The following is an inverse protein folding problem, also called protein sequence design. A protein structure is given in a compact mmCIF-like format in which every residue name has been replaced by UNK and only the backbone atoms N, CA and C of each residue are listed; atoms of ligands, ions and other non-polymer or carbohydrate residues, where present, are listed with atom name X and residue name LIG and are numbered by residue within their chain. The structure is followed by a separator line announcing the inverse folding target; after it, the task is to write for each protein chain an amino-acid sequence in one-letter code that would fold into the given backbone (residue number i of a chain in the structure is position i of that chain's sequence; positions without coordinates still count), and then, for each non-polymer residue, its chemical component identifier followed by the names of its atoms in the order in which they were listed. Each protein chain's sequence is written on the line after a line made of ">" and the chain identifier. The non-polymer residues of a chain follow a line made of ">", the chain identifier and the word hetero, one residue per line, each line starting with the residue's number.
data_IF_552436276422
#
_entry.id   IF_552436276422
#
_cell.length_a   1.000
_cell.length_b   1.000
_cell.length_c   1.000
_cell.angle_alpha   90.00
_cell.angle_beta   90.00
_cell.angle_gamma   90.00
#
_symmetry.space_group_name_H-M   'P 1'
#
loop_
_entity.id
_entity.type
_entity.pdbx_description
1 polymer ?
#
# COMPACT_ATOMS: atom_id res chain seq x y z
N UNK A 1 -23.97 8.84 -7.10
CA UNK A 1 -22.26 9.41 -7.04
C UNK A 1 -21.90 8.10 -5.87
N UNK A 2 -20.70 7.59 -6.40
CA UNK A 2 -19.89 6.69 -5.08
C UNK A 2 -18.72 7.61 -4.55
N UNK A 3 -18.70 8.00 -3.22
CA UNK A 3 -18.16 8.02 -2.48
C UNK A 3 -17.24 7.08 -1.52
N UNK A 4 -15.62 7.46 -1.86
CA UNK A 4 -14.86 6.51 -1.01
C UNK A 4 -14.26 7.24 -0.44
N UNK A 5 -13.78 6.66 0.72
CA UNK A 5 -12.53 7.22 2.02
C UNK A 5 -11.04 5.98 1.97
N UNK A 6 -10.67 7.11 2.05
CA UNK A 6 -9.09 6.13 2.52
C UNK A 6 -8.82 6.42 4.12
N UNK A 7 -8.65 5.00 4.40
CA UNK A 7 -8.05 4.39 5.26
C UNK A 7 -7.41 5.88 6.62
N UNK A 8 -6.33 6.14 5.84
CA UNK A 8 -5.88 7.22 6.69
C UNK A 8 -6.21 8.42 7.01
N UNK A 9 -7.59 8.78 6.60
CA UNK A 9 -8.70 9.62 6.94
C UNK A 9 -9.32 9.48 8.65
N UNK A 10 -8.89 8.64 8.58
CA UNK A 10 -9.54 8.02 10.65
C UNK A 10 -8.09 8.19 11.12
N UNK A 11 -8.97 8.35 12.30
CA UNK A 11 -7.61 8.46 13.69
C UNK A 11 -6.31 7.25 13.56
N UNK A 12 -5.27 7.48 13.83
CA UNK A 12 -4.50 6.53 14.19
C UNK A 12 -4.29 5.25 14.95
N UNK A 13 -5.30 5.19 15.72
CA UNK A 13 -5.87 4.22 16.88
C UNK A 13 -6.73 3.43 16.40
N UNK A 14 -7.12 3.67 14.95
CA UNK A 14 -7.98 2.85 14.15
C UNK A 14 -6.97 1.68 13.70
N UNK A 15 -7.32 0.71 13.84
CA UNK A 15 -6.92 -0.63 12.63
C UNK A 15 -8.25 -0.60 11.49
N UNK A 16 -7.82 -1.45 10.82
CA UNK A 16 -8.57 -1.83 9.18
C UNK A 16 -9.76 -2.31 9.65
N UNK A 17 -10.52 -2.50 11.00
CA UNK A 17 -12.09 -3.44 10.68
C UNK A 17 -12.39 -1.87 11.43
N UNK A 18 -11.90 -1.05 12.38
CA UNK A 18 -12.69 -0.08 13.11
C UNK A 18 -12.95 0.86 11.68
N UNK A 19 -11.93 1.12 11.01
CA UNK A 19 -11.90 1.98 9.81
C UNK A 19 -13.03 1.82 8.68
N UNK A 20 -13.05 0.27 8.84
CA UNK A 20 -14.39 -0.34 7.75
C UNK A 20 -15.74 0.11 8.29
N UNK A 21 -16.00 0.04 10.00
CA UNK A 21 -17.13 0.35 10.65
C UNK A 21 -17.63 1.75 10.42
N UNK A 22 -16.05 2.45 10.57
CA UNK A 22 -16.84 3.89 10.89
C UNK A 22 -16.58 4.90 9.44
N UNK A 23 -16.31 3.93 8.24
CA UNK A 23 -16.17 4.70 7.21
C UNK A 23 -17.54 4.22 6.80
N UNK A 24 -18.83 3.17 7.32
CA UNK A 24 -19.61 3.16 6.64
C UNK A 24 -20.95 3.96 7.51
N UNK A 25 -20.69 4.00 8.84
CA UNK A 25 -21.29 4.68 9.87
C UNK A 25 -21.53 6.07 9.10
N UNK A 26 -20.34 6.63 8.70
CA UNK A 26 -20.21 8.15 7.99
C UNK A 26 -20.86 8.25 6.68
N UNK A 27 -21.63 7.38 6.04
CA UNK A 27 -22.13 7.14 4.64
C UNK A 27 -20.99 7.14 3.25
N UNK A 28 -20.42 6.50 3.53
CA UNK A 28 -19.29 6.31 2.52
C UNK A 28 -19.79 5.18 1.61
N UNK A 29 -19.44 5.13 0.44
CA UNK A 29 -19.82 3.72 -0.29
C UNK A 29 -18.93 2.61 -0.19
N UNK A 30 -17.69 3.08 -0.46
CA UNK A 30 -16.63 2.30 -0.54
C UNK A 30 -15.29 3.01 0.64
N UNK A 31 -13.85 2.20 0.76
CA UNK A 31 -12.81 2.28 1.21
C UNK A 31 -11.41 1.80 0.90
N UNK A 32 -10.68 2.65 0.60
CA UNK A 32 -9.33 2.11 0.63
C UNK A 32 -8.95 1.61 1.73
N UNK A 33 -7.96 0.58 1.30
CA UNK A 33 -7.84 0.29 3.14
C UNK A 33 -5.83 -0.03 2.96
N UNK A 34 -5.32 -0.14 4.02
CA UNK A 34 -4.03 0.37 4.40
C UNK A 34 -3.36 -0.84 4.31
N UNK A 35 -2.38 -1.64 3.76
CA UNK A 35 -1.38 -2.56 4.00
C UNK A 35 -0.53 -2.03 5.05
N UNK A 36 0.38 -3.04 6.08
CA UNK A 36 1.00 -2.11 7.00
C UNK A 36 2.39 -3.26 7.31
N UNK A 37 3.02 -3.30 7.67
CA UNK A 37 4.72 -4.35 7.69
C UNK A 37 3.95 -4.63 9.34
N UNK A 38 3.89 -5.79 9.73
CA UNK A 38 3.59 -6.57 10.93
C UNK A 38 4.85 -6.84 11.69
N UNK A 39 6.05 -6.38 10.88
CA UNK A 39 7.37 -6.39 12.33
C UNK A 39 8.01 -5.41 12.69
N UNK A 40 6.77 -4.30 12.89
CA UNK A 40 6.84 -3.27 13.96
C UNK A 40 8.08 -2.36 12.65
N UNK A 41 8.68 -2.76 11.58
CA UNK A 41 9.35 -1.94 11.14
C UNK A 41 9.13 -0.72 10.60
N UNK A 42 9.72 0.05 11.29
CA UNK A 42 9.56 1.46 11.01
C UNK A 42 9.74 1.99 9.94
N UNK A 43 9.84 3.29 9.13
CA UNK A 43 10.66 3.79 8.09
C UNK A 43 11.53 4.45 8.34
N UNK A 44 12.72 4.18 7.49
CA UNK A 44 14.21 4.72 7.77
C UNK A 44 14.24 6.05 7.31
N UNK A 45 14.43 7.21 7.85
CA UNK A 45 15.26 8.29 7.38
C UNK A 45 14.35 9.61 7.00
N UNK A 46 14.82 10.95 7.70
CA UNK A 46 14.60 11.91 7.17
C UNK A 46 12.68 12.04 7.20
N UNK A 47 12.46 12.09 6.24
CA UNK A 47 10.88 12.54 5.81
C UNK A 47 10.00 12.22 6.99
N UNK A 48 9.88 10.49 7.23
CA UNK A 48 9.15 10.03 7.48
C UNK A 48 9.35 10.23 9.26
N UNK A 49 10.26 10.85 10.13
CA UNK A 49 10.20 11.33 11.15
C UNK A 49 9.29 12.11 11.64
N UNK A 50 8.78 12.98 10.39
CA UNK A 50 7.81 14.02 10.67
C UNK A 50 6.67 13.06 10.24
N UNK A 51 6.13 11.86 9.98
CA UNK A 51 4.74 11.49 9.80
C UNK A 51 5.21 10.39 10.91
N UNK A 52 4.31 10.15 12.53
CA UNK A 52 4.61 9.50 13.17
C UNK A 52 3.15 8.54 12.45
N UNK A 53 3.94 7.65 11.72
CA UNK A 53 3.26 6.13 11.10
C UNK A 53 3.37 5.11 12.31
N UNK A 54 3.99 5.78 13.14
CA UNK A 54 4.38 4.06 14.47
C UNK A 54 3.21 3.43 14.93
N UNK A 55 2.11 4.08 14.90
CA UNK A 55 1.01 3.09 15.51
C UNK A 55 -0.15 2.99 14.72
N UNK A 56 0.14 2.91 13.56
CA UNK A 56 -0.80 2.25 12.23
C UNK A 56 0.19 0.71 11.91
N UNK A 57 -0.99 -0.22 13.25
CA UNK A 57 -1.37 -1.64 13.05
C UNK A 57 -2.53 -1.86 12.57
N UNK A 58 -2.65 -2.65 11.81
CA UNK A 58 -3.74 -3.84 10.55
C UNK A 58 -3.25 -5.13 11.23
N UNK A 59 -4.54 -5.32 12.30
CA UNK A 59 -4.02 -7.03 12.67
C UNK A 59 -4.52 -8.13 11.30
N UNK A 60 -5.80 -7.41 10.55
CA UNK A 60 -6.19 -8.62 9.50
C UNK A 60 -5.51 -7.89 8.26
N UNK A 61 -4.55 -6.76 8.02
CA UNK A 61 -3.98 -6.66 6.85
C UNK A 61 -2.13 -6.25 6.76
N UNK A 62 -1.63 -6.80 6.87
CA UNK A 62 -0.20 -6.85 7.41
C UNK A 62 0.48 -7.87 6.49
N UNK A 63 1.90 -7.65 6.19
CA UNK A 63 3.05 -8.57 5.62
C UNK A 63 2.84 -9.49 6.26
N UNK A 64 2.39 -10.24 7.40
CA UNK A 64 2.30 -11.48 8.28
C UNK A 64 0.31 -11.97 7.79
N UNK A 65 -0.28 -11.65 7.74
CA UNK A 65 -1.38 -11.62 7.73
C UNK A 65 -1.53 -12.87 6.64
N UNK A 66 -2.62 -14.24 7.02
CA UNK A 66 -2.81 -15.25 5.99
C UNK A 66 -3.85 -14.69 5.52
N UNK A 67 -4.67 -15.66 4.43
CA UNK A 67 -5.73 -15.71 3.92
C UNK A 67 -6.94 -15.67 4.58
N UNK A 68 -6.77 -16.45 5.61
CA UNK A 68 -7.59 -16.32 6.67
C UNK A 68 -8.11 -15.01 7.35
N UNK A 69 -7.16 -14.08 7.57
CA UNK A 69 -7.57 -12.92 8.07
C UNK A 69 -7.60 -12.17 7.05
N UNK A 70 -7.41 -11.83 6.06
CA UNK A 70 -8.20 -11.21 5.21
C UNK A 70 -9.23 -12.00 4.78
N UNK A 71 -9.64 -13.23 4.37
CA UNK A 71 -11.04 -13.07 4.74
C UNK A 71 -12.07 -12.72 5.49
N UNK A 72 -11.48 -12.78 6.78
CA UNK A 72 -12.19 -12.29 8.21
C UNK A 72 -12.38 -10.75 7.60
N UNK A 73 -11.39 -9.88 7.07
CA UNK A 73 -11.37 -8.54 6.92
C UNK A 73 -12.77 -8.25 5.83
N UNK A 74 -12.61 -9.23 4.91
CA UNK A 74 -13.35 -9.45 3.63
C UNK A 74 -15.06 -9.71 4.04
N UNK A 75 -15.35 -10.19 5.25
CA UNK A 75 -16.47 -10.74 5.66
C UNK A 75 -17.11 -9.74 6.68
N UNK A 76 -16.17 -9.16 6.83
CA UNK A 76 -16.81 -8.04 7.91
C UNK A 76 -16.97 -6.19 6.94
N UNK A 77 -15.91 -6.32 5.60
CA UNK A 77 -16.64 -5.32 5.15
C UNK A 77 -17.98 -5.52 4.78
N UNK A 78 -18.28 -7.10 3.67
CA UNK A 78 -19.92 -7.73 3.74
C UNK A 78 -20.91 -7.30 4.34
N UNK A 79 -20.20 -7.85 5.86
CA UNK A 79 -21.28 -7.73 6.66
C UNK A 79 -21.78 -6.06 7.32
N UNK A 80 -21.14 -5.57 6.66
CA UNK A 80 -21.09 -4.17 7.05
C UNK A 80 -21.27 -3.24 5.86
N UNK A 81 -21.85 -4.40 4.63
CA UNK A 81 -22.14 -3.38 3.46
C UNK A 81 -21.35 -1.97 2.93
N UNK A 82 -19.76 -2.07 3.03
CA UNK A 82 -19.14 -1.33 2.56
C UNK A 82 -18.30 -1.94 1.70
N UNK A 83 -17.81 -1.57 0.08
CA UNK A 83 -16.92 -1.88 -0.52
C UNK A 83 -15.63 -1.93 -0.39
N UNK A 84 -14.76 -2.52 -0.28
CA UNK A 84 -13.20 -2.40 -0.48
C UNK A 84 -12.93 -2.12 -1.50
N UNK A 85 -12.47 -0.87 -1.69
CA UNK A 85 -12.48 -0.37 -3.40
C UNK A 85 -10.70 -0.83 -3.64
N UNK A 86 -9.95 -0.44 -3.08
CA UNK A 86 -8.37 -0.97 -3.62
C UNK A 86 -7.42 -1.03 -1.86
N UNK A 87 -6.45 -1.68 -2.16
CA UNK A 87 -5.03 -1.66 -1.34
C UNK A 87 -4.32 -0.48 -1.35
N UNK A 88 -4.29 -0.30 -0.50
CA UNK A 88 -2.75 0.94 -0.10
C UNK A 88 -1.84 0.60 0.88
N UNK A 89 -0.76 1.54 0.69
CA UNK A 89 -0.09 1.28 2.01
C UNK A 89 1.15 1.78 1.37
N UNK A 90 1.99 2.17 2.91
CA UNK A 90 3.49 2.90 2.59
C UNK A 90 4.73 1.88 2.47
N UNK A 91 4.30 0.76 2.64
CA UNK A 91 5.01 -0.59 2.83
C UNK A 91 6.42 -0.16 1.59
N UNK A 92 5.62 -0.61 0.56
CA UNK A 92 6.45 -0.09 -0.78
C UNK A 92 7.14 1.52 -0.53
N UNK A 93 6.57 2.43 0.31
CA UNK A 93 7.09 3.81 0.05
C UNK A 93 8.29 3.96 0.95
N UNK A 94 8.20 3.95 2.20
CA UNK A 94 9.39 4.01 3.35
C UNK A 94 9.81 2.61 3.93
N UNK A 95 8.80 1.54 4.21
CA UNK A 95 9.57 0.31 5.06
C UNK A 95 10.32 -0.77 4.09
N UNK A 96 9.74 -1.04 3.00
CA UNK A 96 10.69 -1.72 1.59
C UNK A 96 10.17 -1.01 0.66
N UNK A 97 11.30 0.26 0.12
CA UNK A 97 11.06 0.95 -1.17
C UNK A 97 11.18 0.13 -2.59
N UNK A 98 10.41 0.13 -2.64
CA UNK A 98 10.99 -0.78 -4.60
C UNK A 98 12.10 0.24 -5.46
N UNK A 99 12.40 0.92 -4.75
CA UNK A 99 14.01 1.56 -5.30
C UNK A 99 15.17 0.73 -4.30
N UNK A 100 14.93 -0.03 -3.67
CA UNK A 100 15.64 -0.39 -2.49
C UNK A 100 16.91 -1.07 -3.41
N UNK A 101 18.09 -0.67 -3.22
CA UNK A 101 19.84 -1.51 -3.69
C UNK A 101 19.89 -2.77 -3.19
N UNK A 102 19.10 -2.59 -1.40
CA UNK A 102 20.10 -3.94 -1.09
C UNK A 102 19.04 -5.20 -1.32
N UNK A 103 19.58 -6.10 -1.85
CA UNK A 103 18.66 -7.70 -2.03
C UNK A 103 17.55 -8.26 -1.75
N UNK A 104 18.41 -7.75 0.08
CA UNK A 104 17.30 -8.17 1.04
C UNK A 104 16.01 -7.54 1.31
N UNK A 105 16.14 -5.91 1.45
CA UNK A 105 15.16 -5.25 1.03
C UNK A 105 13.94 -5.52 0.11
N UNK A 106 15.17 -5.56 -0.98
CA UNK A 106 14.10 -5.81 -2.50
C UNK A 106 13.20 -6.82 -2.68
N UNK A 107 14.00 -7.91 -2.09
CA UNK A 107 12.60 -8.91 -1.44
C UNK A 107 11.76 -9.02 -0.91
N UNK A 108 12.08 -8.05 -0.07
CA UNK A 108 11.18 -7.78 1.32
C UNK A 108 10.02 -6.43 0.79
N UNK A 109 10.19 -5.84 -0.73
CA UNK A 109 9.48 -4.99 -1.27
C UNK A 109 9.12 -5.93 -2.06
N UNK A 110 9.09 -6.51 -2.73
CA UNK A 110 8.21 -7.62 -3.77
C UNK A 110 7.55 -8.67 -2.91
N UNK A 111 8.29 -8.83 -2.34
CA UNK A 111 7.58 -10.20 -1.31
C UNK A 111 5.83 -9.17 -0.99
N UNK A 112 5.47 -7.96 -0.38
CA UNK A 112 5.18 -7.52 0.56
C UNK A 112 4.05 -6.79 -0.55
N UNK A 113 4.21 -6.33 -1.61
CA UNK A 113 3.46 -6.02 -3.05
C UNK A 113 2.57 -7.24 -3.48
N UNK A 114 3.30 -8.13 -3.71
CA UNK A 114 2.63 -9.53 -4.30
C UNK A 114 1.46 -10.13 -3.31
N UNK A 115 1.98 -9.73 -2.29
CA UNK A 115 0.66 -10.49 -0.90
C UNK A 115 -0.24 -9.15 -0.56
N UNK A 116 0.23 -7.97 -1.02
CA UNK A 116 -0.76 -6.60 -1.17
C UNK A 116 -1.86 -7.29 -2.50
N UNK A 117 -1.61 -7.58 -3.82
CA UNK A 117 -2.32 -7.95 -5.08
C UNK A 117 -3.15 -9.20 -4.39
N UNK A 118 -2.58 -10.23 -3.81
CA UNK A 118 -3.31 -11.45 -3.06
C UNK A 118 -4.34 -11.16 -2.51
N UNK A 119 -3.85 -10.34 -1.55
CA UNK A 119 -4.93 -9.78 -0.50
C UNK A 119 -6.29 -8.68 -1.47
N UNK A 120 -5.90 -8.44 -2.58
CA UNK A 120 -6.73 -7.41 -2.86
C UNK A 120 -8.09 -8.37 -3.86
N UNK A 121 -7.24 -9.55 -3.88
CA UNK A 121 -8.33 -10.58 -5.15
C UNK A 121 -9.03 -11.07 -3.92
N UNK A 122 -8.93 -11.51 -2.42
CA UNK A 122 -9.47 -11.98 -1.32
C UNK A 122 -11.03 -10.79 -1.00
N UNK A 123 -10.15 -9.64 -0.96
CA UNK A 123 -10.97 -8.67 -0.83
C UNK A 123 -11.97 -8.26 -1.61
N UNK A 124 -11.76 -8.38 -3.09
CA UNK A 124 -12.85 -8.45 -3.98
C UNK A 124 -12.58 -6.68 -4.52
N UNK A 125 -11.03 -6.19 -3.93
CA UNK A 125 -10.58 -4.72 -4.99
C UNK A 125 -10.00 -5.22 -6.22
N UNK A 126 -10.36 -3.93 -6.86
CA UNK A 126 -10.05 -4.28 -8.46
C UNK A 126 -8.85 -3.69 -8.30
N UNK A 127 -7.89 -2.26 -7.19
CA UNK A 127 -6.74 -1.78 -7.39
C UNK A 127 -6.13 -2.13 -6.51
N UNK A 128 -4.78 -1.81 -6.34
CA UNK A 128 -3.50 -2.06 -5.70
C UNK A 128 -2.82 -0.73 -5.96
N UNK A 129 -2.65 0.08 -4.93
CA UNK A 129 -1.74 1.83 -4.93
C UNK A 129 -0.20 1.40 -4.45
N UNK A 130 0.39 1.99 -5.64
CA UNK A 130 1.97 1.51 -4.65
C UNK A 130 2.47 3.21 -4.56
N UNK A 131 3.30 3.44 -3.52
CA UNK A 131 4.37 4.22 -4.09
C UNK A 131 5.76 3.68 -4.31
N UNK A 132 6.19 4.02 -4.73
CA UNK A 132 7.39 2.72 -6.05
C UNK A 132 8.81 3.23 -5.10
N UNK A 133 8.84 4.09 -3.99
CA UNK A 133 9.89 4.28 -2.97
C UNK A 133 10.12 5.48 -2.72
N UNK A 134 11.30 6.12 -2.30
CA UNK A 134 11.85 7.12 -1.95
C UNK A 134 13.48 7.40 -2.61
N UNK A 135 13.63 8.36 -3.54
CA UNK A 135 14.91 8.91 -3.98
C UNK A 135 15.66 9.14 -2.80
N UNK A 136 16.65 8.67 -2.31
CA UNK A 136 18.32 9.33 -1.16
C UNK A 136 18.90 9.86 -1.49
N UNK A 137 19.68 10.64 -0.97
CA UNK A 137 21.20 11.85 -1.28
C UNK A 137 21.91 10.51 -1.72
N UNK A 138 22.16 9.03 -1.59
CA UNK A 138 23.19 8.47 -1.92
C UNK A 138 22.62 7.69 -3.68
N UNK A 139 21.01 7.82 -3.68
CA UNK A 139 21.05 7.29 -4.72
C UNK A 139 21.02 8.16 -6.22
N UNK A 140 21.52 7.30 -7.33
CA UNK A 140 21.53 8.34 -8.65
C UNK A 140 19.81 7.70 -9.42
N UNK A 141 19.49 9.27 -9.71
CA UNK A 141 17.81 9.17 -9.92
C UNK A 141 17.85 8.25 -11.09
N UNK A 142 18.66 7.80 -12.26
CA UNK A 142 18.02 6.94 -13.27
C UNK A 142 18.06 5.61 -12.87
N UNK A 143 19.13 5.20 -11.78
CA UNK A 143 18.82 3.93 -11.58
C UNK A 143 17.57 3.75 -10.64
N UNK A 144 17.26 4.28 -10.08
CA UNK A 144 15.98 4.55 -8.70
C UNK A 144 14.98 4.24 -9.77
N UNK A 145 14.90 5.05 -10.74
CA UNK A 145 13.73 5.23 -11.59
C UNK A 145 14.01 3.74 -12.24
N UNK A 146 14.82 2.86 -13.36
CA UNK A 146 15.31 1.74 -13.88
C UNK A 146 14.53 0.63 -12.38
N UNK A 147 15.22 0.69 -11.63
CA UNK A 147 14.58 -0.30 -10.64
C UNK A 147 13.05 -0.50 -9.88
N UNK A 148 12.44 0.52 -10.05
CA UNK A 148 11.34 0.88 -10.00
C UNK A 148 10.16 0.52 -10.79
N UNK A 149 10.82 0.75 -12.35
CA UNK A 149 9.95 0.84 -13.36
C UNK A 149 9.90 -1.14 -13.46
N UNK A 150 11.37 -1.61 -13.66
CA UNK A 150 11.46 -3.32 -13.32
C UNK A 150 10.49 -4.09 -12.85
N UNK A 151 10.63 -3.48 -11.16
CA UNK A 151 9.86 -4.01 -10.26
C UNK A 151 8.61 -4.12 -10.61
N UNK A 152 8.16 -2.82 -10.56
CA UNK A 152 6.28 -2.22 -11.10
C UNK A 152 6.00 -3.20 -12.21
N UNK A 153 6.56 -3.38 -13.39
CA UNK A 153 5.89 -4.35 -14.41
C UNK A 153 6.19 -5.69 -13.99
N UNK A 154 7.38 -5.80 -13.53
CA UNK A 154 7.49 -7.49 -12.60
C UNK A 154 5.83 -8.12 -11.36
N UNK A 155 5.67 -6.90 -10.64
CA UNK A 155 4.40 -6.97 -10.26
C UNK A 155 3.10 -7.03 -11.10
N UNK A 156 2.95 -6.41 -11.44
CA UNK A 156 2.15 -6.02 -12.96
C UNK A 156 1.58 -7.40 -13.37
N UNK A 157 2.64 -8.17 -14.07
CA UNK A 157 2.86 -9.46 -14.25
C UNK A 157 2.54 -10.99 -13.60
N UNK A 158 2.80 -10.57 -12.41
CA UNK A 158 2.10 -11.16 -11.36
C UNK A 158 0.54 -11.54 -10.95
N UNK A 159 -0.14 -10.13 -11.17
CA UNK A 159 -1.50 -10.37 -10.94
C UNK A 159 -2.14 -9.34 -11.77
N UNK A 160 -1.70 -10.08 -13.05
CA UNK A 160 -2.52 -9.19 -14.36
C UNK A 160 -4.06 -8.99 -14.44
N UNK A 161 -5.04 -9.34 -13.49
CA UNK A 161 -5.94 -9.19 -13.15
C UNK A 161 -6.24 -7.83 -11.85
N UNK A 162 -5.51 -7.30 -11.26
CA UNK A 162 -5.63 -6.66 -10.87
C UNK A 162 -5.07 -5.55 -10.95
N UNK A 163 -5.48 -4.28 -11.30
CA UNK A 163 -4.83 -2.96 -11.48
C UNK A 163 -3.93 -2.35 -10.71
N UNK A 164 -2.62 -2.29 -11.05
CA UNK A 164 -1.37 -1.62 -10.31
C UNK A 164 -1.61 -0.25 -10.25
N UNK A 165 -1.84 0.42 -9.72
CA UNK A 165 -1.42 1.68 -9.68
C UNK A 165 -0.38 2.60 -8.90
N UNK A 166 0.30 3.07 -9.84
CA UNK A 166 0.91 4.05 -9.16
C UNK A 166 1.03 5.42 -8.79
N UNK A 167 1.78 5.89 -7.41
CA UNK A 167 1.33 7.08 -6.96
C UNK A 167 2.56 8.21 -6.80
N UNK A 168 2.43 9.20 -7.59
CA UNK A 168 3.86 10.05 -7.19
C UNK A 168 3.27 10.72 -6.07
N UNK A 169 4.38 11.06 -5.51
CA UNK A 169 3.99 12.04 -3.68
C UNK A 169 5.42 12.36 -4.03
N UNK A 170 5.82 13.52 -2.52
CA UNK A 170 7.03 14.46 -2.35
C UNK A 170 8.04 13.09 -2.23
N UNK A 171 7.76 11.87 -3.17
CA UNK A 171 9.61 10.80 -2.97
C UNK A 171 10.82 11.00 -3.33
N UNK A 172 11.02 12.32 -4.29
CA UNK A 172 12.02 12.76 -4.86
C UNK A 172 11.88 11.99 -6.47
N UNK A 173 11.25 11.55 -6.99
CA UNK A 173 10.79 11.05 -8.45
C UNK A 173 9.50 11.41 -9.07
N UNK A 174 9.54 11.11 -10.39
CA UNK A 174 7.92 10.99 -10.91
C UNK A 174 7.67 12.07 -10.62
N UNK A 175 8.10 13.09 -10.93
CA UNK A 175 7.67 14.69 -11.42
C UNK A 175 6.66 15.00 -11.92
N UNK A 176 6.53 14.15 -13.47
CA UNK A 176 6.02 14.71 -14.38
C UNK A 176 5.25 13.53 -14.85
N UNK A 177 4.01 13.90 -16.03
CA UNK A 177 3.41 12.68 -16.52
C UNK A 177 4.42 12.36 -17.56
N UNK A 178 5.18 12.86 -18.29
CA UNK A 178 6.13 12.44 -18.91
C UNK A 178 6.84 11.83 -18.15
N UNK A 179 7.50 11.41 -16.89
CA UNK A 179 8.60 10.46 -16.15
C UNK A 179 7.41 9.23 -16.28
N UNK A 180 5.43 9.35 -15.70
CA UNK A 180 4.88 8.55 -15.38
C UNK A 180 4.57 7.64 -16.87
N UNK A 181 4.63 8.66 -17.75
CA UNK A 181 4.32 7.59 -18.82
C UNK A 181 5.19 7.04 -19.78
N UNK A 182 6.50 6.95 -19.28
CA UNK A 182 7.97 5.49 -19.10
C UNK A 182 7.32 4.23 -18.72
#
# INVERSE_FOLDING_TARGET
>A
MNIGVNQFCFPMSYDVADAVKAAKRLGFDSIEVCFTAADGARPGGGVTDALDISGYHNRLLNTNSTDADVSELKKLADDTGIRISSVGGIVSFTIYPLTAQDPQTARKSMDAVKKMLDSARILGADTVLVIPGMLTADMEYQAAYDLAQERVARLAAHAPDIQLAVENVWNGMLYSPLEMSR
#
